data_IF_023163849058
#
_entry.id   IF_023163849058
#
_cell.length_a   1.000
_cell.length_b   1.000
_cell.length_c   1.000
_cell.angle_alpha   90.00
_cell.angle_beta   90.00
_cell.angle_gamma   90.00
#
_symmetry.space_group_name_H-M   'P 1'
#
loop_
_entity.id
_entity.type
_entity.pdbx_description
1 polymer ?
#
# COMPACT_ATOMS: atom_id res chain seq x y z
N UNK A 1 -9.04 14.58 -16.44
CA UNK A 1 -10.01 13.45 -16.68
C UNK A 1 -8.82 12.52 -15.88
N UNK A 2 -8.97 11.84 -14.67
CA UNK A 2 -8.71 10.55 -13.28
C UNK A 2 -8.81 9.41 -14.13
N UNK A 3 -7.98 8.29 -15.04
CA UNK A 3 -8.75 7.26 -15.48
C UNK A 3 -8.91 6.66 -14.46
N UNK A 4 -10.17 6.47 -13.99
CA UNK A 4 -10.82 5.60 -12.93
C UNK A 4 -11.09 3.77 -13.93
N UNK A 5 -10.29 2.78 -13.37
CA UNK A 5 -10.36 1.43 -13.89
C UNK A 5 -12.25 0.85 -13.78
N UNK A 6 -12.01 0.00 -14.15
CA UNK A 6 -13.82 -0.76 -13.98
C UNK A 6 -14.19 -0.65 -12.89
N UNK A 7 -13.67 -0.44 -11.70
CA UNK A 7 -13.84 -0.65 -10.33
C UNK A 7 -14.09 0.80 -9.71
N UNK A 8 -14.11 1.63 -10.29
CA UNK A 8 -13.96 3.39 -9.85
C UNK A 8 -12.71 3.59 -8.90
N UNK A 9 -11.48 2.47 -8.84
CA UNK A 9 -10.32 2.84 -8.43
C UNK A 9 -9.49 3.44 -9.29
N UNK A 10 -8.82 4.73 -9.03
CA UNK A 10 -7.20 5.17 -9.15
C UNK A 10 -6.04 4.40 -9.33
N UNK A 11 -5.05 4.59 -10.32
CA UNK A 11 -3.94 3.93 -10.33
C UNK A 11 -3.22 3.92 -9.37
N UNK A 12 -2.65 3.31 -8.84
CA UNK A 12 -1.61 3.34 -7.41
C UNK A 12 -0.43 4.51 -8.12
N UNK A 13 -0.20 5.31 -7.67
CA UNK A 13 0.74 6.44 -7.97
C UNK A 13 2.24 6.54 -7.23
N UNK A 14 2.50 5.54 -6.30
CA UNK A 14 3.42 5.86 -4.90
C UNK A 14 3.46 6.48 -4.07
N UNK A 15 2.21 7.26 -4.14
CA UNK A 15 1.58 8.58 -2.91
C UNK A 15 1.04 7.95 -2.17
N UNK A 16 -0.47 7.68 -2.94
CA UNK A 16 -1.44 6.75 -2.27
C UNK A 16 -1.25 5.99 -1.27
N UNK A 17 -1.88 5.69 0.04
CA UNK A 17 -2.10 4.69 0.85
C UNK A 17 -2.08 3.23 0.19
N UNK A 18 -0.81 2.83 0.23
CA UNK A 18 -0.52 1.60 0.12
C UNK A 18 -1.20 0.31 0.30
N UNK A 19 -1.25 0.64 1.19
CA UNK A 19 -1.53 -0.65 2.60
C UNK A 19 -3.79 -0.68 1.86
N UNK A 20 -4.33 0.76 1.71
CA UNK A 20 -5.41 0.30 0.92
C UNK A 20 -5.66 0.16 -0.52
N UNK A 21 -4.42 0.17 -1.33
CA UNK A 21 -4.43 -0.29 -2.56
C UNK A 21 -4.24 -1.56 -2.64
N UNK A 22 -3.35 -2.08 -1.92
CA UNK A 22 -3.44 -3.76 -1.81
C UNK A 22 -4.54 -4.55 -1.22
N UNK A 23 -5.16 -4.02 -0.27
CA UNK A 23 -6.42 -4.94 0.22
C UNK A 23 -6.91 -4.53 -1.14
N UNK A 24 -7.36 -3.45 -1.61
CA UNK A 24 -8.41 -3.72 -3.21
C UNK A 24 -7.96 -4.76 -4.37
N UNK A 25 -6.79 -4.20 -4.83
CA UNK A 25 -5.89 -5.21 -5.49
C UNK A 25 -6.76 -6.92 -5.14
N UNK A 26 -6.29 -7.56 -3.82
CA UNK A 26 -6.55 -8.10 -3.19
C UNK A 26 -7.99 -8.86 -3.36
N UNK A 27 -8.64 -8.26 -3.10
CA UNK A 27 -10.37 -8.27 -3.68
C UNK A 27 -10.30 -8.72 -4.56
N UNK A 28 -9.57 -8.00 -5.78
CA UNK A 28 -9.92 -7.98 -7.22
C UNK A 28 -9.56 -9.38 -7.48
N UNK A 29 -8.39 -9.68 -7.57
CA UNK A 29 -7.58 -11.12 -7.71
C UNK A 29 -8.37 -12.05 -7.41
N UNK A 30 -9.17 -12.64 -6.54
CA UNK A 30 -10.14 -13.11 -5.45
C UNK A 30 -10.79 -13.29 -6.26
N UNK A 31 -11.70 -12.36 -6.63
CA UNK A 31 -13.16 -11.85 -7.75
C UNK A 31 -12.61 -12.88 -8.76
N UNK A 32 -11.57 -12.81 -9.54
CA UNK A 32 -11.24 -13.23 -11.10
C UNK A 32 -10.24 -14.64 -10.93
N UNK A 33 -10.54 -14.77 -8.98
CA UNK A 33 -9.66 -16.27 -9.35
C UNK A 33 -8.67 -16.49 -8.94
N UNK A 34 -7.57 -15.26 -9.36
CA UNK A 34 -6.07 -16.05 -9.82
C UNK A 34 -5.36 -15.51 -8.44
N UNK A 35 -5.86 -14.44 -7.51
CA UNK A 35 -5.30 -14.46 -6.17
C UNK A 35 -3.84 -15.77 -5.47
N UNK A 36 -4.19 -16.39 -6.01
CA UNK A 36 -3.37 -18.08 -5.80
C UNK A 36 -1.91 -17.76 -6.51
N UNK A 37 -1.93 -16.59 -7.59
CA UNK A 37 -0.54 -16.71 -8.22
C UNK A 37 0.28 -15.59 -7.47
N UNK A 38 -0.35 -14.75 -6.81
CA UNK A 38 0.56 -14.05 -5.93
C UNK A 38 1.12 -14.69 -4.71
N UNK A 39 0.30 -15.86 -3.87
CA UNK A 39 0.47 -16.28 -2.99
C UNK A 39 1.48 -17.57 -3.26
N UNK A 40 1.95 -17.94 -4.85
CA UNK A 40 2.12 -19.05 -5.00
C UNK A 40 1.31 -20.80 -4.24
N UNK A 41 0.38 -20.31 -3.80
CA UNK A 41 -0.76 -21.02 -2.88
C UNK A 41 -1.54 -21.81 -4.23
N UNK A 42 -0.76 -23.05 -4.67
CA UNK A 42 -1.22 -23.54 -5.72
C UNK A 42 -1.69 -25.05 -4.99
N UNK A 43 -2.97 -25.77 -5.32
CA UNK A 43 -2.80 -27.39 -5.36
C UNK A 43 -2.17 -27.86 -6.17
N UNK A 44 -1.97 -29.16 -5.96
CA UNK A 44 -1.45 -30.58 -6.55
C UNK A 44 -2.19 -30.96 -7.94
N UNK A 45 -3.49 -30.54 -7.79
CA UNK A 45 -4.16 -30.73 -8.72
C UNK A 45 -4.59 -29.19 -9.91
N UNK A 46 -3.82 -28.30 -9.47
CA UNK A 46 -3.86 -27.03 -10.51
C UNK A 46 -2.76 -27.49 -11.25
N UNK A 47 -3.03 -27.60 -12.81
CA UNK A 47 -2.50 -28.21 -14.30
C UNK A 47 -1.25 -26.34 -14.24
N UNK A 48 0.13 -26.77 -14.90
CA UNK A 48 0.46 -25.57 -15.82
C UNK A 48 0.10 -24.80 -16.25
N UNK A 49 -0.93 -25.09 -17.13
CA UNK A 49 -1.60 -24.27 -17.85
C UNK A 49 -2.32 -23.28 -17.25
N UNK A 50 -3.20 -23.86 -16.54
CA UNK A 50 -3.84 -23.29 -15.32
C UNK A 50 -3.46 -22.41 -14.51
N UNK A 51 -1.68 -22.54 -14.04
CA UNK A 51 -1.17 -22.00 -12.87
C UNK A 51 -0.57 -21.03 -13.89
N UNK A 52 0.01 -20.87 -15.08
CA UNK A 52 0.19 -19.36 -16.00
C UNK A 52 -0.87 -18.50 -16.49
N UNK A 53 -1.90 -19.43 -16.65
CA UNK A 53 -3.37 -18.31 -16.60
C UNK A 53 -3.58 -17.22 -15.72
N UNK A 54 -3.51 -17.62 -14.58
CA UNK A 54 -3.44 -17.51 -13.30
C UNK A 54 -2.92 -15.82 -12.69
N UNK A 55 -1.33 -16.55 -13.23
CA UNK A 55 0.09 -15.82 -13.76
C UNK A 55 -0.40 -14.21 -13.86
N UNK A 56 -0.82 -14.55 -15.48
CA UNK A 56 -1.31 -13.45 -16.20
C UNK A 56 -2.40 -12.63 -16.21
N UNK A 57 -2.94 -13.18 -15.38
CA UNK A 57 -4.27 -12.61 -15.22
C UNK A 57 -4.27 -11.81 -14.28
N UNK A 58 -3.19 -12.34 -13.28
CA UNK A 58 -2.72 -11.22 -11.65
C UNK A 58 -1.98 -10.51 -12.14
N UNK A 59 -0.76 -10.20 -12.85
CA UNK A 59 0.23 -9.59 -13.82
C UNK A 59 -0.88 -8.89 -14.32
N UNK A 60 -1.53 -8.83 -15.30
CA UNK A 60 -2.77 -7.80 -15.77
C UNK A 60 -3.22 -6.71 -15.25
N UNK A 61 -4.12 -7.55 -13.96
CA UNK A 61 -4.69 -6.88 -13.27
C UNK A 61 -3.72 -5.90 -12.23
N UNK A 62 -2.56 -6.36 -11.88
CA UNK A 62 -1.84 -5.10 -11.16
C UNK A 62 -0.82 -4.61 -11.81
N UNK A 63 -1.45 -4.62 -13.50
CA UNK A 63 -0.25 -3.22 -13.86
C UNK A 63 -1.82 -2.37 -14.47
N UNK A 64 -2.13 -3.03 -14.41
CA UNK A 64 -3.52 -1.82 -15.18
C UNK A 64 -3.60 -1.26 -13.95
N UNK A 65 -3.57 -1.60 -12.43
CA UNK A 65 -4.08 -0.83 -11.85
C UNK A 65 -2.91 0.46 -10.63
N UNK A 66 -1.43 -0.03 -11.65
CA UNK A 66 -0.26 1.18 -11.65
C UNK A 66 -0.13 2.37 -12.48
N UNK A 67 0.59 3.39 -11.72
CA UNK A 67 0.67 4.66 -13.00
C UNK A 67 1.78 4.11 -13.56
N UNK A 68 1.63 5.07 -14.94
CA UNK A 68 3.42 4.31 -15.57
C UNK A 68 4.44 4.95 -15.07
N UNK A 69 4.28 6.36 -13.59
CA UNK A 69 5.54 6.21 -12.93
C UNK A 69 6.01 5.34 -12.21
N UNK A 70 5.07 4.52 -11.59
CA UNK A 70 5.53 2.96 -10.67
C UNK A 70 5.63 2.26 -11.58
N UNK A 71 5.12 1.50 -12.69
CA UNK A 71 5.38 0.70 -13.52
C UNK A 71 6.90 1.26 -13.63
N UNK A 72 7.45 2.42 -14.19
CA UNK A 72 8.98 2.40 -14.90
C UNK A 72 9.74 2.20 -13.59
N UNK A 73 9.40 1.98 -11.83
CA UNK A 73 10.34 1.65 -11.28
C UNK A 73 10.20 -0.20 -10.79
N UNK A 74 8.85 -0.39 -11.09
CA UNK A 74 8.71 -1.87 -10.79
C UNK A 74 9.81 -2.63 -12.17
N UNK A 75 9.45 -2.46 -12.98
CA UNK A 75 9.49 -2.80 -14.55
C UNK A 75 8.53 -3.91 -15.22
N UNK A 76 8.45 -4.34 -16.19
CA UNK A 76 8.11 -5.39 -16.83
C UNK A 76 8.47 -6.52 -15.96
N UNK A 77 7.36 -7.30 -14.99
CA UNK A 77 7.96 -8.54 -14.70
C UNK A 77 7.19 -10.09 -15.47
N UNK A 78 7.21 -10.75 -15.41
CA UNK A 78 6.10 -11.85 -15.82
C UNK A 78 5.49 -12.46 -14.84
N UNK A 79 6.13 -12.89 -13.49
CA UNK A 79 5.70 -13.62 -12.49
C UNK A 79 4.57 -12.31 -11.79
N UNK A 80 3.49 -12.46 -11.26
CA UNK A 80 2.61 -11.97 -10.28
C UNK A 80 3.30 -12.12 -8.83
N UNK A 81 3.91 -13.23 -8.28
CA UNK A 81 4.90 -13.05 -7.25
C UNK A 81 5.63 -12.18 -7.16
N UNK A 82 6.32 -12.36 -7.80
CA UNK A 82 7.63 -11.65 -8.03
C UNK A 82 7.27 -9.79 -7.89
N UNK A 83 6.49 -9.75 -8.91
CA UNK A 83 5.75 -8.23 -9.20
C UNK A 83 5.15 -7.77 -8.12
N UNK A 84 4.35 -8.59 -6.96
CA UNK A 84 4.07 -8.31 -6.26
C UNK A 84 4.82 -8.01 -4.82
N UNK A 85 6.00 -8.80 -4.66
CA UNK A 85 6.93 -9.06 -3.59
C UNK A 85 8.09 -7.81 -3.75
N UNK A 86 8.04 -7.05 -5.14
CA UNK A 86 8.15 -5.83 -5.25
C UNK A 86 8.02 -4.89 -4.66
N UNK A 87 6.27 -4.47 -5.15
CA UNK A 87 5.64 -3.81 -4.73
C UNK A 87 5.44 -3.44 -3.48
N UNK A 88 5.74 -5.18 -2.30
CA UNK A 88 5.88 -4.99 -1.27
C UNK A 88 6.93 -3.99 -0.24
N UNK A 89 8.52 -4.73 -1.48
CA UNK A 89 9.30 -4.22 -1.03
C UNK A 89 9.16 -2.67 -0.91
N UNK A 90 9.37 -1.70 -2.02
CA UNK A 90 9.22 -0.78 -2.20
C UNK A 90 8.48 0.11 -1.42
N UNK A 91 7.09 -0.76 -1.04
CA UNK A 91 6.06 0.24 -0.67
C UNK A 91 5.24 -0.38 0.61
N UNK A 92 5.74 -1.15 1.39
CA UNK A 92 5.47 -2.46 2.79
C UNK A 92 7.02 -1.77 3.53
N UNK A 93 8.15 -1.77 2.87
CA UNK A 93 8.89 -1.50 3.76
C UNK A 93 9.40 -0.09 2.96
N UNK A 94 8.96 0.85 4.36
CA UNK A 94 9.73 1.87 4.99
C UNK A 94 10.87 2.60 3.64
N UNK A 95 10.89 3.15 2.41
CA UNK A 95 12.10 4.11 2.22
C UNK A 95 12.33 4.69 3.20
N UNK A 96 13.67 5.13 3.83
CA UNK A 96 14.38 5.43 4.89
C UNK A 96 13.67 6.97 4.89
N UNK A 97 13.83 7.49 3.21
CA UNK A 97 12.94 8.92 3.13
C UNK A 97 11.38 9.01 3.87
N UNK A 98 10.49 7.72 3.00
CA UNK A 98 9.15 8.03 4.18
C UNK A 98 8.90 7.87 5.44
N UNK A 99 10.16 6.88 6.09
CA UNK A 99 10.38 6.71 7.28
C UNK A 99 10.04 8.22 8.05
N UNK A 100 11.54 9.35 7.57
CA UNK A 100 12.17 10.02 7.70
C UNK A 100 10.83 11.41 7.96
N UNK A 101 10.43 11.46 7.01
CA UNK A 101 9.22 12.16 6.14
C UNK A 101 7.76 11.89 7.26
N UNK A 102 7.46 11.20 7.51
CA UNK A 102 6.46 10.48 8.47
C UNK A 102 6.87 10.96 9.92
N UNK A 103 7.90 10.68 10.36
CA UNK A 103 8.93 11.33 11.71
C UNK A 103 8.90 13.01 11.96
N UNK A 104 9.10 13.37 10.93
CA UNK A 104 9.33 14.73 10.82
C UNK A 104 7.88 15.58 10.73
N UNK A 105 6.51 14.72 9.98
CA UNK A 105 5.12 15.18 10.08
C UNK A 105 5.03 15.04 11.71
N UNK A 106 5.61 14.06 12.51
CA UNK A 106 4.85 13.55 13.91
C UNK A 106 5.64 14.41 14.60
N UNK A 107 6.64 14.88 14.75
CA UNK A 107 7.32 16.04 15.40
C UNK A 107 6.75 17.02 15.27
N UNK A 108 6.82 17.75 14.33
CA UNK A 108 6.32 19.04 13.66
C UNK A 108 4.35 18.83 13.68
N UNK A 109 3.80 17.88 14.34
CA UNK A 109 2.53 17.92 14.07
C UNK A 109 2.03 18.80 15.27
N UNK A 110 0.87 19.70 14.63
CA UNK A 110 0.22 20.68 15.40
C UNK A 110 -1.38 20.57 15.69
N UNK A 111 -2.40 21.13 16.15
CA UNK A 111 -3.32 20.76 16.13
C UNK A 111 -4.54 22.00 15.49
N UNK A 112 -5.07 21.35 14.17
CA UNK A 112 -5.39 22.63 13.50
C UNK A 112 -7.15 23.03 14.46
N UNK A 113 -7.18 24.12 14.82
CA UNK A 113 -7.97 25.20 15.49
C UNK A 113 -9.72 25.62 14.37
N UNK A 114 -9.36 25.10 13.60
CA UNK A 114 -11.07 25.31 12.50
C UNK A 114 -11.33 23.84 12.28
N UNK A 115 -10.62 22.74 12.42
CA UNK A 115 -11.29 21.53 12.91
C UNK A 115 -11.83 21.28 14.28
N UNK A 116 -12.53 20.31 14.39
CA UNK A 116 -13.15 19.33 15.49
C UNK A 116 -11.28 18.59 16.45
N UNK A 117 -11.43 18.18 17.59
CA UNK A 117 -10.40 17.72 18.12
C UNK A 117 -10.38 16.31 17.92
N UNK A 118 -11.79 15.50 17.82
CA UNK A 118 -11.89 14.16 17.19
C UNK A 118 -11.10 13.75 16.18
N UNK A 119 -11.16 14.92 14.78
CA UNK A 119 -10.90 15.30 13.31
C UNK A 119 -8.90 14.91 13.64
N UNK A 120 -8.78 15.85 14.37
CA UNK A 120 -7.24 15.61 14.60
C UNK A 120 -6.85 14.71 15.02
N UNK A 121 -7.44 14.13 16.38
CA UNK A 121 -6.62 12.90 16.80
C UNK A 121 -6.92 11.44 15.26
N UNK A 122 -7.97 11.78 14.78
CA UNK A 122 -8.08 11.16 13.96
C UNK A 122 -6.39 10.80 12.91
N UNK A 123 -6.17 12.28 12.39
CA UNK A 123 -4.84 12.47 11.42
C UNK A 123 -4.04 12.09 12.47
N UNK A 124 -3.52 12.25 13.62
CA UNK A 124 -2.64 12.43 14.15
C UNK A 124 -2.22 10.45 15.04
N UNK A 125 -3.54 9.67 14.77
CA UNK A 125 -3.91 8.02 15.11
C UNK A 125 -3.17 7.54 13.73
N UNK A 126 -3.78 8.41 12.63
CA UNK A 126 -3.58 7.59 11.21
C UNK A 126 -1.96 7.69 11.12
N UNK A 127 -1.35 8.99 11.98
CA UNK A 127 0.17 9.00 11.76
C UNK A 127 0.95 8.30 12.39
N UNK A 128 0.59 7.85 13.50
CA UNK A 128 1.19 7.19 14.01
C UNK A 128 0.82 5.35 13.50
N UNK A 129 -0.06 5.06 13.09
CA UNK A 129 -0.47 4.13 12.38
C UNK A 129 0.67 3.54 11.16
N UNK A 130 0.78 4.58 9.98
CA UNK A 130 1.80 4.68 9.20
C UNK A 130 3.05 4.40 9.40
N UNK A 131 3.71 5.21 10.60
CA UNK A 131 4.81 4.70 11.45
C UNK A 131 5.25 3.88 11.71
N UNK A 132 4.30 2.94 12.68
CA UNK A 132 4.40 1.49 12.97
C UNK A 132 4.28 0.57 11.81
N UNK A 133 3.69 0.81 10.22
CA UNK A 133 3.74 0.59 9.51
C UNK A 133 5.07 0.55 8.77
N UNK A 134 5.68 1.43 9.02
CA UNK A 134 7.29 1.88 8.78
C UNK A 134 8.01 1.33 9.67
N UNK A 135 7.42 0.06 10.25
CA UNK A 135 8.71 -0.82 11.38
C UNK A 135 9.20 -0.29 12.56
N UNK A 136 8.88 1.08 12.99
CA UNK A 136 8.62 1.77 13.98
C UNK A 136 7.90 1.36 14.83
N UNK A 137 7.70 0.12 15.64
CA UNK A 137 7.14 -0.22 16.71
C UNK A 137 6.60 0.27 17.90
N UNK A 138 7.63 0.80 18.51
CA UNK A 138 7.66 2.26 19.48
C UNK A 138 7.50 3.58 19.47
N UNK A 139 7.17 3.90 18.90
CA UNK A 139 6.37 5.15 18.35
C UNK A 139 4.81 6.01 19.17
N UNK A 140 4.69 4.55 19.93
CA UNK A 140 3.78 5.30 20.78
C UNK A 140 4.20 5.48 22.65
N UNK A 141 5.87 5.24 22.53
CA UNK A 141 5.93 6.07 23.84
C UNK A 141 6.43 7.52 23.41
N UNK A 142 6.93 7.84 22.44
CA UNK A 142 6.77 9.31 22.06
C UNK A 142 5.31 10.03 21.92
N UNK A 143 4.11 9.79 21.45
CA UNK A 143 3.11 10.16 21.58
C UNK A 143 2.68 10.97 22.43
N UNK A 144 2.66 10.49 23.55
CA UNK A 144 2.05 11.63 24.37
C UNK A 144 2.91 13.00 24.47
N UNK A 145 4.17 13.03 23.94
CA UNK A 145 5.34 13.95 24.08
C UNK A 145 4.91 14.71 23.04
N UNK A 146 4.88 14.04 21.53
CA UNK A 146 4.49 15.09 20.70
C UNK A 146 2.64 15.33 20.40
N UNK A 147 1.92 14.67 21.23
CA UNK A 147 0.49 15.74 21.50
C UNK A 147 0.72 17.27 22.25
N UNK A 148 1.62 16.81 23.45
CA UNK A 148 1.55 17.93 24.13
C UNK A 148 2.49 19.19 23.40
N UNK A 149 3.33 18.80 22.66
CA UNK A 149 3.90 19.71 22.06
C UNK A 149 3.15 20.79 20.91
N UNK A 150 1.85 19.34 20.57
CA UNK A 150 0.81 20.05 19.29
C UNK A 150 0.04 21.22 19.37
N UNK A 151 0.06 21.69 20.81
CA UNK A 151 -0.82 22.62 21.26
C UNK A 151 -0.36 23.52 20.99
#
# INVERSE_FOLDING_TARGET
MSAYNQYGMAPFNGKSDFSIWKQKIKCILIQQKCFKAVGETYLISDTEEKRAEMNENACSVIYLNLSDSVIRKVGILESAKILWDKLNELYTETSLPNRIFLLEKFFKFRLDISIDIEENLDVFTKLISDIKLCGDKHIDDYSPIALLNAI
#
